data_IF_700187208958
#
_entry.id   IF_700187208958
#
_cell.length_a   1.000
_cell.length_b   1.000
_cell.length_c   1.000
_cell.angle_alpha   90.00
_cell.angle_beta   90.00
_cell.angle_gamma   90.00
#
_symmetry.space_group_name_H-M   'P 1'
#
loop_
_entity.id
_entity.type
_entity.pdbx_description
1 polymer ?
#
# COMPACT_ATOMS: atom_id res chain seq x y z
N UNK A 1 -65.62 -42.00 7.24
CA UNK A 1 -64.57 -41.55 8.24
C UNK A 1 -63.45 -41.56 8.02
N UNK A 2 -62.51 -41.28 7.36
CA UNK A 2 -62.02 -39.90 7.92
C UNK A 2 -60.64 -39.47 7.86
N UNK A 3 -60.20 -39.60 6.49
CA UNK A 3 -58.09 -38.83 6.66
C UNK A 3 -57.72 -38.48 7.64
N UNK A 4 -56.72 -39.39 8.36
CA UNK A 4 -55.30 -38.58 8.61
C UNK A 4 -54.30 -39.58 8.39
N UNK A 5 -53.38 -39.07 6.95
CA UNK A 5 -52.39 -39.40 6.90
C UNK A 5 -51.42 -38.73 6.05
N UNK A 6 -52.21 -37.80 5.52
CA UNK A 6 -50.98 -37.37 4.09
C UNK A 6 -50.21 -36.21 4.32
N UNK A 7 -50.32 -35.27 5.64
CA UNK A 7 -49.80 -34.02 6.08
C UNK A 7 -48.41 -33.91 6.57
N UNK A 8 -47.79 -35.09 6.79
CA UNK A 8 -46.48 -34.79 7.72
C UNK A 8 -45.66 -35.49 6.59
N UNK A 9 -45.43 -35.33 5.31
CA UNK A 9 -44.22 -36.41 4.53
C UNK A 9 -44.02 -35.04 3.61
N UNK A 10 -44.49 -34.24 3.01
CA UNK A 10 -44.48 -32.92 2.44
C UNK A 10 -43.79 -31.78 3.27
N UNK A 11 -43.81 -31.73 4.24
CA UNK A 11 -42.92 -30.82 5.05
C UNK A 11 -41.47 -30.86 5.04
N UNK A 12 -41.47 -32.14 5.56
CA UNK A 12 -39.87 -32.81 5.86
C UNK A 12 -38.98 -32.47 4.37
N UNK A 13 -40.21 -32.95 3.04
CA UNK A 13 -38.98 -32.76 1.70
C UNK A 13 -38.59 -31.21 1.93
N UNK A 14 -39.65 -30.26 2.06
CA UNK A 14 -39.90 -28.90 1.56
C UNK A 14 -38.37 -28.04 2.30
N UNK A 15 -38.29 -28.94 3.83
CA UNK A 15 -37.66 -28.26 5.02
C UNK A 15 -36.06 -28.80 3.99
N UNK A 16 -35.59 -29.82 3.75
CA UNK A 16 -34.69 -30.29 3.07
C UNK A 16 -33.98 -30.00 1.66
N UNK A 17 -35.11 -29.85 1.14
CA UNK A 17 -34.63 -29.06 -0.34
C UNK A 17 -34.15 -27.17 -0.16
N UNK A 18 -34.81 -26.93 0.64
CA UNK A 18 -34.83 -25.75 1.10
C UNK A 18 -32.86 -25.32 2.05
N UNK A 19 -32.84 -26.13 3.00
CA UNK A 19 -31.22 -26.13 3.14
C UNK A 19 -30.14 -26.55 2.00
N UNK A 20 -30.64 -27.33 1.14
CA UNK A 20 -29.58 -27.70 -0.04
C UNK A 20 -29.80 -26.47 -0.84
N UNK A 21 -30.43 -25.67 -0.98
CA UNK A 21 -30.75 -24.46 -1.71
C UNK A 21 -29.94 -23.54 -1.23
N UNK A 22 -30.06 -23.05 0.35
CA UNK A 22 -29.31 -22.29 1.36
C UNK A 22 -28.05 -22.69 1.12
N UNK A 23 -27.27 -23.86 0.89
CA UNK A 23 -26.27 -24.19 0.44
C UNK A 23 -25.41 -24.67 -0.22
N UNK A 24 -26.12 -24.72 -1.30
CA UNK A 24 -25.79 -23.95 -3.06
C UNK A 24 -25.85 -23.17 -3.15
N UNK A 25 -26.29 -22.29 -2.70
CA UNK A 25 -25.95 -20.34 -3.04
C UNK A 25 -24.95 -20.41 -2.27
N UNK A 26 -24.15 -20.74 -0.90
CA UNK A 26 -23.65 -20.49 -0.29
C UNK A 26 -22.28 -21.12 -1.37
N UNK A 27 -22.06 -21.98 -1.98
CA UNK A 27 -21.01 -22.77 -3.24
C UNK A 27 -20.65 -21.89 -4.13
N UNK A 28 -21.51 -21.40 -4.78
CA UNK A 28 -21.47 -20.24 -5.59
C UNK A 28 -21.57 -19.09 -5.57
N UNK A 29 -20.64 -18.07 -5.04
CA UNK A 29 -20.56 -17.31 -4.91
C UNK A 29 -18.87 -16.96 -6.16
N UNK A 30 -19.03 -16.77 -7.25
CA UNK A 30 -18.13 -16.13 -8.17
C UNK A 30 -17.55 -15.09 -7.45
N UNK A 31 -15.97 -15.27 -7.05
CA UNK A 31 -15.36 -14.56 -6.59
C UNK A 31 -15.24 -13.00 -7.08
N UNK A 32 -16.31 -11.85 -6.72
CA UNK A 32 -15.80 -10.45 -6.81
C UNK A 32 -14.46 -10.02 -5.68
N UNK A 33 -13.90 -9.60 -6.36
CA UNK A 33 -12.78 -8.63 -5.08
C UNK A 33 -11.66 -8.40 -5.76
N UNK A 34 -10.32 -9.20 -6.57
CA UNK A 34 -9.35 -9.36 -6.71
C UNK A 34 -8.78 -9.18 -8.25
N UNK A 35 -8.32 -8.29 -8.76
CA UNK A 35 -7.22 -8.44 -10.39
C UNK A 35 -6.47 -9.69 -10.41
N UNK A 36 -6.21 -10.04 -11.20
CA UNK A 36 -5.40 -10.82 -11.69
C UNK A 36 -4.06 -10.90 -11.05
N UNK A 37 -3.37 -12.49 -11.08
CA UNK A 37 -2.44 -12.27 -9.87
C UNK A 37 -1.52 -12.54 -11.24
N UNK A 38 -0.01 -12.78 -10.99
CA UNK A 38 0.90 -12.78 -12.03
C UNK A 38 1.40 -12.18 -13.19
N UNK A 39 1.10 -11.24 -12.98
CA UNK A 39 0.69 -10.19 -14.09
C UNK A 39 2.38 -9.59 -14.65
N UNK A 40 2.85 -9.85 -13.58
CA UNK A 40 4.73 -9.52 -14.31
C UNK A 40 5.48 -10.23 -15.15
N UNK A 41 4.42 -11.40 -15.77
CA UNK A 41 5.82 -11.97 -16.79
C UNK A 41 5.31 -11.18 -18.04
N UNK A 42 7.19 -10.78 -18.41
CA UNK A 42 6.98 -9.72 -19.72
C UNK A 42 6.03 -10.04 -21.59
N UNK A 43 5.17 -9.24 -21.71
CA UNK A 43 4.71 -9.85 -22.64
C UNK A 43 5.09 -8.70 -23.77
N UNK A 44 5.17 -9.42 -25.08
CA UNK A 44 5.41 -8.31 -26.53
C UNK A 44 5.35 -7.16 -26.33
N UNK A 45 6.03 -6.17 -27.12
CA UNK A 45 5.27 -4.50 -26.50
C UNK A 45 4.61 -4.54 -27.98
N UNK A 46 3.12 -5.07 -28.04
CA UNK A 46 2.31 -5.20 -29.58
C UNK A 46 1.75 -3.46 -29.35
N UNK A 47 1.69 -2.59 -28.66
CA UNK A 47 1.46 -0.87 -29.19
C UNK A 47 2.74 -0.21 -28.67
N UNK A 48 3.26 -0.17 -29.87
CA UNK A 48 4.66 0.67 -29.56
C UNK A 48 4.34 1.99 -29.34
N UNK A 49 3.55 2.60 -29.47
CA UNK A 49 3.00 4.13 -29.55
C UNK A 49 2.66 4.60 -28.20
N UNK A 50 2.19 3.10 -27.38
CA UNK A 50 1.82 3.24 -25.89
C UNK A 50 2.90 3.77 -25.36
N UNK A 51 3.13 4.51 -24.09
CA UNK A 51 3.71 5.53 -23.10
C UNK A 51 4.20 4.47 -22.26
N UNK A 52 5.39 4.32 -22.16
CA UNK A 52 6.33 2.92 -21.32
C UNK A 52 6.51 3.90 -19.68
N UNK A 53 6.76 3.13 -18.77
CA UNK A 53 7.46 3.75 -17.77
C UNK A 53 8.38 2.84 -17.30
N UNK A 54 9.98 3.31 -17.46
CA UNK A 54 10.55 2.11 -17.00
C UNK A 54 10.69 2.90 -15.58
N UNK A 55 11.49 1.92 -14.33
CA UNK A 55 11.82 2.05 -12.96
C UNK A 55 12.70 0.68 -12.36
N UNK A 56 13.28 1.70 -11.41
CA UNK A 56 14.03 0.67 -10.60
C UNK A 56 13.58 0.39 -9.11
N UNK A 57 13.39 -0.76 -9.14
CA UNK A 57 13.02 -1.15 -8.02
C UNK A 57 13.96 -1.76 -6.86
N UNK A 58 13.95 -1.06 -5.51
CA UNK A 58 14.37 -2.13 -4.81
C UNK A 58 13.51 -2.58 -3.26
N UNK A 59 14.04 -3.95 -3.53
CA UNK A 59 12.74 -4.65 -2.14
C UNK A 59 13.93 -5.33 -1.05
N UNK A 60 13.07 -5.82 -0.15
CA UNK A 60 13.66 -6.70 0.83
C UNK A 60 12.65 -7.81 0.67
N UNK A 61 11.27 -7.71 -0.36
CA UNK A 61 11.11 -9.07 -0.33
C UNK A 61 11.53 -10.33 -1.15
N UNK A 62 11.18 -11.61 -0.32
CA UNK A 62 11.96 -12.55 -1.25
C UNK A 62 11.74 -13.06 -2.58
N UNK A 63 12.40 -13.41 -3.05
CA UNK A 63 12.03 -13.92 -4.56
C UNK A 63 10.93 -14.84 -4.69
N UNK A 64 10.05 -14.67 -5.65
CA UNK A 64 9.30 -15.82 -6.10
C UNK A 64 9.97 -16.82 -6.95
N UNK A 65 9.30 -17.96 -6.63
CA UNK A 65 8.84 -18.90 -7.90
C UNK A 65 8.03 -19.53 -8.62
N UNK A 66 6.90 -18.43 -8.37
CA UNK A 66 5.96 -18.65 -9.05
C UNK A 66 6.32 -17.56 -10.38
N UNK A 67 6.36 -17.88 -11.76
CA UNK A 67 6.56 -17.12 -12.88
C UNK A 67 5.30 -16.26 -12.75
N UNK A 68 5.69 -14.40 -13.04
CA UNK A 68 4.91 -13.58 -13.14
C UNK A 68 4.76 -12.33 -11.76
N UNK A 69 5.07 -13.44 -10.64
CA UNK A 69 4.75 -12.86 -9.34
C UNK A 69 6.49 -11.83 -9.35
N UNK A 70 6.86 -12.19 -9.70
CA UNK A 70 9.04 -11.77 -9.68
C UNK A 70 9.39 -11.85 -7.95
N UNK A 71 8.41 -11.07 -7.27
CA UNK A 71 8.83 -10.82 -5.40
C UNK A 71 7.52 -11.02 -4.64
N UNK A 72 7.82 -12.33 -3.82
CA UNK A 72 6.30 -12.44 -2.62
C UNK A 72 6.37 -11.67 -1.67
N UNK A 73 5.61 -11.70 -0.74
CA UNK A 73 4.98 -11.46 0.86
C UNK A 73 6.00 -11.47 1.74
N UNK A 74 7.25 -12.40 1.50
CA UNK A 74 8.02 -13.18 2.81
C UNK A 74 9.46 -11.92 2.62
N UNK A 75 9.94 -12.21 3.74
CA UNK A 75 11.41 -11.30 3.99
C UNK A 75 12.61 -11.67 3.38
N UNK A 76 13.11 -11.02 2.26
CA UNK A 76 14.43 -11.24 2.17
C UNK A 76 15.71 -11.07 3.43
N UNK A 77 16.55 -11.57 3.35
CA UNK A 77 17.87 -11.48 3.94
C UNK A 77 18.60 -9.85 3.98
N UNK A 78 18.61 -10.33 2.21
CA UNK A 78 19.65 -8.92 1.66
C UNK A 78 18.37 -8.33 0.66
N UNK A 79 18.32 -6.85 0.30
CA UNK A 79 17.64 -6.09 -0.65
C UNK A 79 18.44 -6.81 -1.77
N UNK A 80 17.28 -7.17 -2.88
CA UNK A 80 16.93 -7.42 -3.96
C UNK A 80 16.65 -6.13 -5.06
N UNK A 81 17.26 -5.63 -6.50
CA UNK A 81 17.46 -4.75 -7.21
C UNK A 81 16.54 -5.33 -8.61
N UNK A 82 15.29 -4.30 -9.04
CA UNK A 82 15.08 -5.06 -10.54
C UNK A 82 14.52 -3.54 -11.27
N UNK A 83 14.88 -3.76 -12.93
CA UNK A 83 14.50 -3.19 -13.38
C UNK A 83 13.38 -3.43 -14.58
N UNK A 84 12.08 -2.43 -14.35
CA UNK A 84 10.92 -2.86 -14.84
C UNK A 84 10.39 -1.78 -15.89
N UNK A 85 9.84 -2.01 -17.08
CA UNK A 85 8.71 -1.09 -17.64
C UNK A 85 7.93 -1.74 -18.06
N UNK A 86 6.75 -0.77 -18.06
CA UNK A 86 5.49 -0.97 -17.67
C UNK A 86 4.74 -0.54 -18.81
N UNK A 87 4.60 -0.41 -19.85
CA UNK A 87 3.54 -0.04 -20.59
C UNK A 87 2.14 0.48 -20.42
N UNK A 88 1.69 1.55 -20.80
CA UNK A 88 0.66 2.47 -20.39
C UNK A 88 -0.41 2.65 -20.78
N UNK A 89 -1.69 1.80 -21.34
CA UNK A 89 -2.38 1.81 -22.32
C UNK A 89 -2.69 3.26 -22.92
N UNK A 90 -2.99 3.85 -23.92
CA UNK A 90 -3.21 4.87 -24.34
C UNK A 90 -5.11 5.68 -23.42
N UNK A 91 -4.84 6.77 -23.07
CA UNK A 91 -5.70 7.67 -22.23
C UNK A 91 -7.27 7.41 -22.81
N UNK A 92 -7.50 6.89 -24.21
CA UNK A 92 -8.84 6.91 -24.45
C UNK A 92 -9.13 5.51 -24.26
N UNK A 93 -8.57 4.78 -23.79
CA UNK A 93 -9.15 3.23 -23.41
C UNK A 93 -9.05 2.81 -22.14
N UNK A 94 -8.60 4.11 -20.90
CA UNK A 94 -8.30 3.75 -19.56
C UNK A 94 -8.84 5.47 -18.96
N UNK A 95 -9.53 4.99 -17.77
CA UNK A 95 -9.40 5.95 -16.81
C UNK A 95 -8.30 6.67 -16.29
N UNK A 96 -7.83 8.03 -15.90
CA UNK A 96 -6.67 8.31 -15.27
C UNK A 96 -6.94 8.24 -14.07
N UNK A 97 -6.30 8.10 -13.25
CA UNK A 97 -5.98 8.02 -11.59
C UNK A 97 -6.17 6.49 -11.35
N UNK A 98 -6.39 5.53 -12.18
CA UNK A 98 -6.70 4.00 -12.50
C UNK A 98 -5.76 3.52 -13.04
N UNK A 99 -5.09 2.02 -12.28
CA UNK A 99 -4.93 0.80 -13.32
C UNK A 99 -5.89 0.30 -14.07
N UNK A 100 -5.39 0.13 -15.23
CA UNK A 100 -6.07 -0.84 -16.45
C UNK A 100 -5.56 -1.98 -16.01
N UNK A 101 -5.99 -2.86 -15.21
CA UNK A 101 -5.89 -4.27 -14.61
C UNK A 101 -6.11 -4.82 -16.34
N UNK A 102 -5.24 -6.45 -16.50
CA UNK A 102 -5.40 -6.96 -17.15
C UNK A 102 -6.57 -8.12 -17.04
N UNK A 103 -8.27 -8.27 -17.72
CA UNK A 103 -8.84 -9.13 -17.11
C UNK A 103 -8.50 -10.67 -17.56
N UNK A 104 -7.31 -10.84 -18.47
CA UNK A 104 -7.16 -11.78 -18.61
C UNK A 104 -5.18 -11.96 -19.03
N UNK A 105 -4.96 -13.18 -18.77
CA UNK A 105 -3.26 -13.37 -18.53
C UNK A 105 -3.28 -14.09 -20.16
N UNK A 106 -2.32 -13.76 -21.06
CA UNK A 106 -1.11 -12.29 -21.17
C UNK A 106 -1.90 -11.05 -21.29
N UNK A 107 -1.60 -10.01 -20.34
CA UNK A 107 -1.88 -8.62 -20.66
C UNK A 107 -1.71 -8.05 -21.98
N UNK A 108 -2.71 -7.22 -22.49
CA UNK A 108 -2.55 -6.65 -23.80
C UNK A 108 -2.39 -5.34 -23.71
N UNK A 109 -1.18 -5.08 -24.21
CA UNK A 109 -0.30 -3.35 -23.76
C UNK A 109 -1.65 -2.13 -24.60
N UNK A 110 -2.39 -2.37 -25.63
CA UNK A 110 -2.94 -1.74 -26.15
C UNK A 110 -4.69 -1.28 -25.27
N UNK A 111 -4.98 -2.07 -24.04
CA UNK A 111 -5.79 -2.14 -23.45
C UNK A 111 -6.04 -1.91 -21.70
N UNK A 112 -4.53 -2.66 -21.49
CA UNK A 112 -4.25 -3.15 -20.16
C UNK A 112 -2.46 -2.13 -19.77
N UNK A 113 -2.34 -1.83 -18.72
CA UNK A 113 -0.96 -1.86 -18.12
C UNK A 113 -0.33 -3.30 -18.24
N UNK A 114 0.44 -3.58 -19.08
CA UNK A 114 1.34 -4.44 -19.30
C UNK A 114 2.77 -4.48 -19.21
N UNK A 115 4.00 -5.28 -18.17
CA UNK A 115 4.92 -5.69 -18.21
C UNK A 115 5.53 -6.20 -19.72
N UNK A 116 6.54 -5.36 -20.01
CA UNK A 116 7.37 -5.80 -21.13
C UNK A 116 8.90 -5.17 -20.96
N UNK A 117 9.16 -5.16 -19.71
CA UNK A 117 10.39 -5.92 -18.91
C UNK A 117 10.49 -5.83 -17.78
N UNK A 118 11.19 -6.89 -17.40
CA UNK A 118 11.37 -7.63 -15.58
C UNK A 118 12.46 -7.92 -15.55
N UNK A 119 13.47 -7.03 -15.67
CA UNK A 119 15.01 -8.02 -15.01
C UNK A 119 15.30 -7.53 -13.75
N UNK A 120 16.17 -8.74 -13.59
CA UNK A 120 17.18 -8.31 -11.72
C UNK A 120 18.17 -8.37 -12.20
N UNK A 121 18.71 -7.31 -11.15
CA UNK A 121 19.13 -6.83 -11.21
C UNK A 121 20.36 -6.40 -9.48
N UNK A 122 22.10 -6.85 -10.14
CA UNK A 122 22.67 -6.55 -8.62
C UNK A 122 23.13 -5.11 -8.30
N UNK A 123 23.82 -4.86 -7.33
CA UNK A 123 23.62 -3.53 -6.81
C UNK A 123 24.30 -2.66 -8.11
N UNK A 124 25.45 -3.34 -8.47
CA UNK A 124 26.33 -2.10 -9.53
C UNK A 124 25.33 -1.98 -10.48
N UNK A 125 24.42 -2.76 -11.12
CA UNK A 125 23.68 -2.45 -11.95
C UNK A 125 22.50 -1.58 -12.20
N UNK A 126 21.95 -1.79 -10.87
CA UNK A 126 21.01 -1.18 -10.14
C UNK A 126 21.79 0.74 -9.96
N UNK A 127 22.51 0.66 -9.43
CA UNK A 127 23.84 2.15 -9.44
C UNK A 127 23.48 2.81 -10.58
N UNK A 128 24.28 1.71 -12.07
CA UNK A 128 24.17 2.10 -13.16
C UNK A 128 22.91 3.05 -13.96
N UNK A 129 21.83 1.97 -13.35
CA UNK A 129 20.52 2.34 -14.27
C UNK A 129 20.04 3.86 -13.46
N UNK A 130 20.02 3.59 -12.74
CA UNK A 130 19.73 4.87 -11.79
C UNK A 130 20.70 6.41 -11.67
N UNK A 131 22.10 6.35 -12.33
CA UNK A 131 22.94 7.27 -12.95
C UNK A 131 22.39 7.47 -14.38
N UNK A 132 22.12 6.54 -14.99
CA UNK A 132 21.65 6.68 -16.17
C UNK A 132 20.24 7.41 -16.39
N UNK A 133 19.11 7.41 -15.41
CA UNK A 133 18.31 7.44 -15.20
C UNK A 133 17.72 9.10 -14.67
N UNK A 134 18.92 9.84 -13.55
CA UNK A 134 19.03 10.63 -13.31
C UNK A 134 19.88 11.35 -14.42
N UNK A 135 20.57 11.87 -15.09
CA UNK A 135 21.15 12.32 -16.40
C UNK A 135 19.70 12.60 -17.34
N UNK A 136 18.75 12.04 -16.93
CA UNK A 136 17.96 12.22 -18.46
C UNK A 136 16.32 13.18 -17.37
N UNK A 137 16.69 12.57 -16.13
CA UNK A 137 15.78 13.71 -15.74
C UNK A 137 16.33 15.34 -15.81
N UNK A 138 15.55 15.86 -16.48
CA UNK A 138 16.05 17.70 -16.66
C UNK A 138 16.63 18.16 -15.69
N UNK A 139 16.41 17.96 -14.41
CA UNK A 139 16.86 18.46 -13.04
C UNK A 139 17.88 17.72 -12.43
N UNK A 140 18.00 16.31 -12.44
CA UNK A 140 18.50 15.70 -11.70
C UNK A 140 18.09 14.76 -10.83
N UNK A 141 16.63 15.04 -11.06
CA UNK A 141 15.66 14.61 -9.48
C UNK A 141 15.06 13.14 -9.38
N UNK A 142 14.97 12.92 -8.47
CA UNK A 142 14.54 11.27 -7.72
C UNK A 142 13.46 11.41 -7.12
N UNK A 143 12.23 10.26 -8.14
CA UNK A 143 10.91 10.22 -7.48
C UNK A 143 10.98 8.73 -6.55
N UNK A 144 11.10 8.82 -5.20
CA UNK A 144 11.11 7.59 -4.64
C UNK A 144 9.62 7.20 -4.43
N UNK A 145 8.76 6.07 -4.27
CA UNK A 145 7.78 6.01 -4.17
C UNK A 145 7.58 4.67 -2.91
N UNK A 146 7.14 4.82 -1.88
CA UNK A 146 7.02 3.82 -0.99
C UNK A 146 5.29 3.31 -1.07
N UNK A 147 4.70 1.98 -1.12
CA UNK A 147 3.60 1.51 -1.04
C UNK A 147 3.46 1.24 0.11
N UNK A 148 1.57 1.22 0.35
CA UNK A 148 0.95 1.05 1.52
C UNK A 148 0.54 -0.12 2.37
N UNK A 149 -0.25 -0.72 2.95
CA UNK A 149 -0.92 -2.00 3.62
C UNK A 149 -1.38 -2.76 2.67
N UNK A 150 -1.34 -4.06 2.51
CA UNK A 150 -2.02 -4.55 1.69
C UNK A 150 -1.95 -4.69 0.41
N UNK A 151 -0.78 -4.71 0.13
CA UNK A 151 0.14 -4.81 -1.50
C UNK A 151 0.76 -5.40 -1.35
N UNK A 152 0.60 -6.82 -2.72
CA UNK A 152 1.86 -7.43 -3.58
C UNK A 152 2.30 -6.93 -4.12
N UNK A 153 3.50 -7.41 -4.83
CA UNK A 153 4.46 -6.88 -5.55
C UNK A 153 4.17 -5.90 -6.78
N UNK A 154 2.98 -6.69 -7.88
CA UNK A 154 2.50 -5.89 -8.51
C UNK A 154 1.60 -4.87 -8.65
N UNK A 155 0.83 -4.64 -7.41
CA UNK A 155 -0.37 -3.80 -7.08
C UNK A 155 1.00 -2.35 -7.25
N UNK A 156 1.95 -2.80 -6.14
CA UNK A 156 3.04 -1.20 -6.47
C UNK A 156 3.29 -1.04 -7.40
N UNK A 157 4.10 -1.98 -7.93
CA UNK A 157 4.61 -1.66 -9.53
C UNK A 157 3.49 -0.87 -10.23
N UNK A 158 2.63 -1.19 -10.52
CA UNK A 158 1.52 -1.10 -11.48
C UNK A 158 0.70 0.66 -11.23
N UNK A 159 0.94 0.64 -9.80
CA UNK A 159 0.22 1.53 -9.15
C UNK A 159 0.96 3.04 -9.27
N UNK A 160 2.79 2.37 -9.30
CA UNK A 160 3.46 4.04 -9.33
C UNK A 160 4.08 4.03 -10.97
N UNK A 161 3.60 3.18 -11.82
CA UNK A 161 3.69 3.45 -13.30
C UNK A 161 2.39 4.42 -13.27
N UNK A 162 1.46 4.20 -12.90
CA UNK A 162 0.24 4.80 -13.11
C UNK A 162 0.63 6.22 -12.80
N UNK A 163 0.82 6.76 -11.42
CA UNK A 163 1.78 7.90 -10.70
C UNK A 163 2.27 8.53 -11.63
N UNK A 164 3.25 7.55 -12.23
CA UNK A 164 4.63 8.48 -12.84
C UNK A 164 4.24 8.85 -13.75
N UNK A 165 3.20 7.81 -14.65
CA UNK A 165 2.59 8.35 -16.05
C UNK A 165 1.36 9.29 -15.87
N UNK A 166 0.77 9.43 -15.05
CA UNK A 166 -0.36 10.30 -14.87
C UNK A 166 -0.17 11.74 -14.45
N UNK A 167 1.32 11.78 -13.17
CA UNK A 167 1.59 13.22 -12.86
C UNK A 167 2.37 13.75 -13.63
N UNK A 168 2.91 12.88 -15.13
CA UNK A 168 4.02 13.76 -15.71
C UNK A 168 5.14 14.07 -15.18
N UNK A 169 5.53 13.83 -14.04
CA UNK A 169 6.87 14.16 -13.43
C UNK A 169 7.86 13.47 -14.35
N UNK A 170 9.08 14.12 -14.61
CA UNK A 170 10.15 13.66 -15.00
C UNK A 170 11.32 13.02 -14.33
N UNK A 171 11.19 13.12 -12.80
CA UNK A 171 12.19 12.58 -12.17
C UNK A 171 12.67 11.21 -12.48
N UNK A 172 13.83 10.80 -12.06
CA UNK A 172 13.92 9.18 -11.82
C UNK A 172 12.97 8.46 -11.36
N UNK A 173 12.45 7.41 -11.50
CA UNK A 173 11.45 6.53 -10.76
C UNK A 173 12.13 5.90 -10.20
N UNK A 174 12.06 5.69 -8.54
CA UNK A 174 12.22 4.42 -7.88
C UNK A 174 11.30 3.95 -7.01
N UNK A 175 11.01 2.86 -6.89
CA UNK A 175 9.86 2.07 -6.43
C UNK A 175 10.93 1.05 -5.08
N UNK A 176 10.33 1.64 -3.76
CA UNK A 176 10.77 0.67 -2.85
C UNK A 176 9.04 0.16 -2.55
N UNK A 177 9.48 -1.46 -2.54
CA UNK A 177 8.84 -2.42 -1.75
C UNK A 177 9.08 -2.84 -0.50
N UNK A 178 8.28 -3.21 0.17
CA UNK A 178 8.46 -3.94 1.60
C UNK A 178 7.93 -5.48 2.01
N UNK A 179 8.25 -6.47 2.53
CA UNK A 179 7.43 -7.92 2.47
C UNK A 179 5.56 -7.46 3.15
N UNK A 180 4.84 -6.73 2.25
CA UNK A 180 3.39 -7.13 2.71
C UNK A 180 3.00 -8.26 1.88
N UNK A 181 2.09 -9.26 2.67
CA UNK A 181 1.22 -10.46 2.34
C UNK A 181 0.22 -10.01 1.20
N UNK A 182 0.00 -8.72 0.73
CA UNK A 182 -1.47 -8.34 0.23
C UNK A 182 -2.76 -9.04 1.02
N UNK A 183 -2.89 -8.76 2.23
CA UNK A 183 -3.89 -9.21 3.21
C UNK A 183 -3.92 -8.58 4.43
N UNK A 184 -5.35 -8.48 4.17
CA UNK A 184 -5.88 -7.69 5.66
C UNK A 184 -5.73 -8.48 7.36
N UNK A 185 -5.61 -9.80 6.99
CA UNK A 185 -5.22 -10.15 8.00
C UNK A 185 -4.11 -10.70 8.60
N UNK A 186 -2.70 -9.63 7.32
CA UNK A 186 -1.37 -9.98 7.62
C UNK A 186 -1.11 -8.65 8.57
N UNK A 187 -2.13 -7.75 8.94
CA UNK A 187 -1.58 -6.60 9.15
C UNK A 187 -0.24 -6.33 10.77
N UNK A 188 -0.85 -7.36 11.24
CA UNK A 188 0.82 -7.26 12.17
C UNK A 188 2.05 -7.63 11.50
N UNK A 189 1.75 -8.86 10.33
CA UNK A 189 3.41 -8.83 9.98
C UNK A 189 3.67 -7.98 9.01
N UNK A 190 2.61 -6.99 7.99
CA UNK A 190 2.80 -6.34 7.50
C UNK A 190 3.74 -4.90 8.11
N UNK A 191 3.35 -4.84 9.41
CA UNK A 191 3.90 -3.55 10.22
C UNK A 191 4.92 -4.08 10.70
N UNK A 192 5.45 -5.13 10.98
CA UNK A 192 7.08 -5.66 11.60
C UNK A 192 7.87 -5.83 10.44
N UNK A 193 7.06 -6.14 8.81
CA UNK A 193 8.04 -5.80 7.77
C UNK A 193 8.18 -4.72 7.01
N UNK A 194 7.68 -3.73 7.63
CA UNK A 194 7.99 -2.35 7.40
C UNK A 194 9.26 -1.78 8.39
N UNK A 195 8.84 -2.47 9.89
CA UNK A 195 10.49 -2.21 10.14
C UNK A 195 11.66 -2.82 9.42
N UNK A 196 11.71 -4.29 9.39
CA UNK A 196 12.56 -4.76 8.84
C UNK A 196 13.28 -4.08 7.60
N UNK A 197 12.40 -3.26 6.85
CA UNK A 197 12.94 -2.76 5.76
C UNK A 197 13.33 -1.22 5.94
N UNK A 198 13.37 -0.79 7.08
CA UNK A 198 13.94 0.70 7.85
C UNK A 198 15.27 0.38 7.34
N UNK A 199 16.35 -0.86 7.48
CA UNK A 199 17.74 -0.28 7.28
C UNK A 199 18.14 0.04 5.93
N UNK A 200 17.70 -1.02 5.07
CA UNK A 200 17.65 -0.87 3.53
C UNK A 200 16.95 0.64 2.61
N UNK A 201 15.90 0.77 3.29
CA UNK A 201 15.38 2.15 2.95
C UNK A 201 16.31 3.64 3.53
N UNK A 202 16.63 3.05 4.49
CA UNK A 202 18.08 3.90 4.99
C UNK A 202 19.19 3.98 4.19
N UNK A 203 19.68 3.08 3.61
CA UNK A 203 21.04 3.12 2.89
C UNK A 203 20.56 3.84 1.81
N UNK A 204 19.17 3.16 1.05
CA UNK A 204 18.98 3.84 -0.12
C UNK A 204 18.98 5.19 -0.18
N UNK A 205 18.48 5.89 0.76
CA UNK A 205 18.42 7.26 1.23
C UNK A 205 19.77 8.16 0.92
N UNK A 206 20.98 7.33 2.19
CA UNK A 206 22.35 7.89 2.44
C UNK A 206 22.79 7.67 0.93
N UNK A 207 22.44 6.23 0.15
CA UNK A 207 23.00 6.33 -1.31
C UNK A 207 22.61 7.93 -2.14
N UNK A 208 21.19 7.84 -2.44
CA UNK A 208 20.68 9.02 -2.96
C UNK A 208 21.57 10.13 -2.31
N UNK A 209 21.94 10.53 -1.22
CA UNK A 209 21.93 11.90 -0.60
C UNK A 209 23.64 12.02 -0.93
N UNK A 210 24.50 10.96 -1.10
CA UNK A 210 26.14 11.01 -1.71
C UNK A 210 26.14 10.89 -3.15
N UNK A 211 25.41 10.38 -3.79
CA UNK A 211 25.26 10.37 -5.23
C UNK A 211 25.66 12.22 -6.22
N UNK A 212 26.33 12.39 -6.84
CA UNK A 212 26.45 13.65 -6.77
C UNK A 212 25.86 13.97 -8.42
N UNK A 213 25.08 13.26 -8.86
CA UNK A 213 24.69 13.07 -9.82
C UNK A 213 22.85 13.28 -9.43
N UNK A 214 22.81 13.49 -8.45
CA UNK A 214 21.08 12.85 -7.76
C UNK A 214 21.20 14.84 -7.01
N UNK A 215 20.49 15.74 -8.05
CA UNK A 215 20.36 17.01 -6.88
C UNK A 215 19.10 17.39 -6.59
N UNK A 216 18.04 15.92 -6.65
CA UNK A 216 17.17 16.72 -5.21
C UNK A 216 16.53 14.82 -5.37
N UNK A 217 15.73 14.61 -3.97
CA UNK A 217 15.17 13.51 -3.65
C UNK A 217 13.53 14.09 -3.17
N UNK A 218 12.75 13.71 -4.54
CA UNK A 218 11.27 14.01 -3.58
C UNK A 218 10.90 12.44 -3.37
N UNK A 219 10.22 12.10 -1.73
CA UNK A 219 9.55 11.21 -1.92
C UNK A 219 8.15 11.06 -2.06
N UNK A 220 7.25 10.00 -2.17
CA UNK A 220 5.85 10.04 -1.74
C UNK A 220 5.74 8.62 -1.33
N UNK A 221 5.07 8.75 -0.03
CA UNK A 221 4.67 7.40 0.32
C UNK A 221 3.47 7.32 1.11
N UNK A 222 2.89 5.88 0.69
CA UNK A 222 0.83 5.50 1.02
C UNK A 222 1.49 5.01 2.24
N UNK A 223 -0.42 5.38 2.87
CA UNK A 223 -0.74 4.55 4.16
C UNK A 223 0.32 4.15 4.98
N UNK A 224 0.54 2.80 5.52
CA UNK A 224 1.67 2.61 6.01
C UNK A 224 3.18 2.34 5.52
N UNK A 225 3.30 3.11 4.60
CA UNK A 225 4.36 3.49 4.08
C UNK A 225 5.18 4.45 4.22
N UNK A 226 4.10 5.30 5.17
CA UNK A 226 4.17 6.53 5.52
C UNK A 226 5.56 5.98 6.94
N UNK A 227 5.17 5.24 7.81
CA UNK A 227 5.57 5.07 8.90
C UNK A 227 7.01 4.46 8.29
N UNK A 228 7.18 3.88 7.47
CA UNK A 228 8.82 3.11 6.86
C UNK A 228 8.97 4.30 6.24
N UNK A 229 8.51 4.91 6.07
CA UNK A 229 9.57 6.75 5.45
C UNK A 229 9.69 7.51 6.35
N UNK A 230 9.22 7.87 6.81
CA UNK A 230 9.09 8.80 8.16
C UNK A 230 10.43 8.64 8.94
N UNK A 231 10.28 6.72 9.63
CA UNK A 231 11.24 6.24 10.60
C UNK A 231 12.53 6.15 9.82
N UNK A 232 12.73 5.96 8.70
CA UNK A 232 14.57 6.07 7.93
C UNK A 232 14.80 7.08 7.76
N UNK A 233 13.86 8.29 7.12
CA UNK A 233 14.28 9.58 7.23
C UNK A 233 14.94 10.14 9.03
N UNK A 234 14.01 9.49 9.83
CA UNK A 234 14.26 9.85 11.21
C UNK A 234 15.54 9.00 11.90
N UNK A 235 15.69 8.04 11.22
CA UNK A 235 17.35 7.37 11.55
C UNK A 235 18.44 8.03 10.87
N UNK A 236 18.03 8.33 9.67
CA UNK A 236 18.95 8.92 8.66
C UNK A 236 19.46 10.14 9.31
N UNK A 237 18.11 11.12 10.05
CA UNK A 237 18.74 12.49 10.59
C UNK A 237 19.66 12.31 11.64
N UNK A 238 19.72 11.58 12.53
CA UNK A 238 20.13 10.94 13.59
C UNK A 238 21.59 10.42 13.76
N UNK A 239 21.97 9.72 12.58
CA UNK A 239 23.07 9.19 12.14
C UNK A 239 24.13 10.37 11.89
N UNK A 240 23.09 10.97 11.09
CA UNK A 240 24.05 12.07 10.53
C UNK A 240 24.08 13.47 10.91
N UNK A 241 23.22 13.57 12.25
CA UNK A 241 22.93 14.70 12.39
C UNK A 241 22.38 15.81 12.21
N UNK A 242 21.57 15.37 11.00
CA UNK A 242 20.46 16.09 9.97
C UNK A 242 20.27 15.80 9.07
N UNK A 243 19.39 15.93 8.19
CA UNK A 243 18.68 15.48 6.86
C UNK A 243 19.62 16.10 6.18
N UNK A 244 20.10 15.62 4.54
CA UNK A 244 20.63 15.91 3.48
C UNK A 244 19.87 17.45 2.87
N UNK A 245 19.88 18.07 2.42
CA UNK A 245 19.01 19.11 1.73
C UNK A 245 18.83 19.00 0.32
N UNK A 246 19.01 17.58 -0.18
CA UNK A 246 18.64 17.06 -1.36
C UNK A 246 17.38 16.51 -1.13
N UNK A 247 17.29 16.02 -0.06
CA UNK A 247 15.41 16.07 0.55
C UNK A 247 14.88 16.91 0.74
N UNK A 248 13.83 17.29 -0.62
CA UNK A 248 13.54 18.61 -0.35
C UNK A 248 12.17 18.46 -0.45
N UNK A 249 11.54 17.41 -0.86
CA UNK A 249 9.74 16.97 -0.99
C UNK A 249 9.39 15.92 0.17
N UNK A 250 8.49 15.44 0.37
CA UNK A 250 8.31 14.67 1.31
C UNK A 250 6.43 14.67 1.80
N UNK A 251 5.78 13.90 0.09
CA UNK A 251 4.69 13.69 0.37
C UNK A 251 3.98 12.44 1.10
N UNK A 252 3.09 12.55 2.16
CA UNK A 252 2.39 11.85 2.59
C UNK A 252 1.49 11.67 2.56
N UNK A 253 0.87 10.46 1.77
CA UNK A 253 -0.84 10.58 1.12
C UNK A 253 -1.52 9.20 2.48
N UNK A 254 -2.47 9.71 2.65
CA UNK A 254 -3.27 8.64 3.61
C UNK A 254 -2.30 8.43 4.98
N UNK A 255 -1.52 9.10 5.49
CA UNK A 255 -0.61 8.53 6.58
C UNK A 255 -1.67 7.35 7.54
N UNK A 256 -0.99 6.50 7.67
CA UNK A 256 -1.61 5.24 8.86
C UNK A 256 -0.21 5.82 9.66
N UNK A 257 -0.22 6.50 10.43
CA UNK A 257 1.10 6.98 11.60
C UNK A 257 0.28 7.33 12.79
N UNK A 258 0.38 7.08 13.69
CA UNK A 258 0.20 8.17 14.69
C UNK A 258 0.30 9.19 15.06
N UNK A 259 -0.63 10.41 15.25
CA UNK A 259 0.33 11.88 15.11
C UNK A 259 1.34 12.14 16.31
N UNK A 260 0.87 11.64 17.83
CA UNK A 260 2.24 11.91 18.60
C UNK A 260 3.54 11.49 18.22
N UNK A 261 3.21 10.12 17.63
CA UNK A 261 5.02 9.28 16.87
C UNK A 261 5.62 10.38 16.10
N UNK A 262 4.36 10.60 15.47
CA UNK A 262 4.59 11.99 13.81
C UNK A 262 5.90 13.18 14.98
N UNK A 263 5.10 13.28 15.56
CA UNK A 263 5.44 14.43 16.25
C UNK A 263 6.61 14.18 17.18
N UNK A 264 7.00 13.43 17.49
CA UNK A 264 8.17 12.85 18.29
C UNK A 264 9.27 12.69 17.40
N UNK A 265 9.06 12.07 15.64
CA UNK A 265 9.73 11.98 14.72
C UNK A 265 10.17 13.24 13.80
N UNK A 266 9.45 14.25 13.95
CA UNK A 266 9.66 15.40 13.11
C UNK A 266 10.85 16.25 14.34
N UNK A 267 10.83 15.89 15.86
CA UNK A 267 11.52 16.84 16.74
C UNK A 267 12.83 16.11 16.27
N UNK A 268 12.75 15.00 16.42
CA UNK A 268 14.22 14.07 15.79
C UNK A 268 15.08 14.07 14.80
N UNK A 269 14.17 14.48 13.73
CA UNK A 269 14.86 15.06 12.35
C UNK A 269 15.65 16.40 12.44
N UNK A 270 15.19 17.20 13.89
CA UNK A 270 16.01 18.24 14.19
C UNK A 270 14.99 19.45 13.44
N UNK A 271 15.72 20.71 13.32
CA UNK A 271 15.10 22.16 12.46
C UNK A 271 15.43 22.01 11.05
N UNK A 272 16.08 21.16 10.45
CA UNK A 272 16.43 20.85 9.26
C UNK A 272 15.73 20.01 8.32
N UNK A 273 14.16 19.97 8.49
CA UNK A 273 13.69 19.09 7.53
C UNK A 273 12.66 19.25 6.33
N UNK A 274 12.83 18.59 5.36
CA UNK A 274 12.00 18.40 4.08
C UNK A 274 11.20 19.45 4.25
N UNK A 275 10.63 19.79 2.74
CA UNK A 275 9.12 20.18 3.04
C UNK A 275 8.19 19.10 3.13
N UNK A 276 7.42 19.01 3.88
CA UNK A 276 5.97 17.70 4.70
C UNK A 276 5.12 18.15 4.09
N UNK A 277 4.08 17.56 2.90
CA UNK A 277 2.80 17.74 2.29
C UNK A 277 2.06 16.52 2.70
N UNK A 278 1.39 16.70 3.64
CA UNK A 278 0.26 16.01 4.03
C UNK A 278 -0.99 15.53 2.98
N UNK A 279 -1.63 14.17 2.64
CA UNK A 279 -3.19 14.49 2.12
C UNK A 279 -3.64 13.86 2.58
N UNK A 280 -4.56 14.57 3.59
CA UNK A 280 -5.30 13.93 4.38
C UNK A 280 -7.17 13.69 4.03
N UNK A 281 -7.29 12.84 4.79
CA UNK A 281 -9.27 12.73 4.60
C UNK A 281 -9.78 12.35 5.63
N UNK A 282 -10.73 13.05 6.09
CA UNK A 282 -11.60 12.77 7.69
C UNK A 282 -12.67 11.77 7.20
N UNK A 283 -13.21 11.14 6.04
CA UNK A 283 -13.94 9.89 6.09
C UNK A 283 -13.02 9.01 5.06
N UNK A 284 -11.78 8.93 5.51
CA UNK A 284 -11.00 7.78 4.86
C UNK A 284 -11.57 6.58 5.67
N UNK A 285 -11.96 5.66 5.39
CA UNK A 285 -12.50 4.23 6.13
C UNK A 285 -11.62 3.51 6.70
N UNK A 286 -10.42 3.46 5.66
CA UNK A 286 -8.95 2.36 6.06
C UNK A 286 -8.31 2.69 7.27
N UNK A 287 -8.33 4.14 7.07
CA UNK A 287 -7.53 4.51 8.59
C UNK A 287 -8.35 4.78 9.66
N UNK A 288 -10.46 4.85 9.48
CA UNK A 288 -10.76 4.42 10.97
C UNK A 288 -10.87 2.88 11.15
N UNK A 289 -10.55 2.11 10.19
CA UNK A 289 -10.11 0.64 10.45
C UNK A 289 -9.05 0.61 11.44
N UNK A 290 -8.08 1.07 10.99
CA UNK A 290 -6.66 1.32 11.53
C UNK A 290 -6.65 1.88 13.18
N UNK A 291 -7.33 2.97 13.29
CA UNK A 291 -7.62 3.74 14.27
C UNK A 291 -8.07 2.46 15.42
N UNK A 292 -9.04 1.99 15.24
CA UNK A 292 -9.87 0.89 15.98
C UNK A 292 -8.85 -0.50 16.32
N UNK A 293 -7.93 -1.05 15.81
CA UNK A 293 -7.08 -1.87 15.58
C UNK A 293 -6.08 -1.04 16.25
N UNK A 294 -5.58 -0.11 17.15
CA UNK A 294 -4.69 0.51 17.69
C UNK A 294 -5.11 1.15 18.83
N UNK A 295 -6.31 0.72 19.08
CA UNK A 295 -7.20 1.40 20.90
C UNK A 295 -7.78 2.54 20.71
N UNK A 296 -7.97 3.41 19.21
CA UNK A 296 -8.46 4.43 19.40
C UNK A 296 -8.01 5.64 18.88
N UNK A 297 -6.02 5.44 18.76
CA UNK A 297 -5.22 6.29 18.55
C UNK A 297 -5.74 7.25 17.04
N UNK A 298 -5.45 8.99 17.24
CA UNK A 298 -5.70 9.40 16.55
C UNK A 298 -4.85 8.98 15.13
N UNK A 299 -4.85 8.83 13.79
CA UNK A 299 -4.23 8.46 12.41
C UNK A 299 -4.48 10.08 12.11
N UNK A 300 -2.62 10.62 11.60
CA UNK A 300 -2.03 11.81 10.82
C UNK A 300 -3.24 12.06 9.75
N UNK A 301 -3.39 11.06 8.98
CA UNK A 301 -4.54 11.00 7.46
C UNK A 301 -5.75 11.04 7.83
N UNK A 302 -5.99 10.93 8.71
CA UNK A 302 -7.33 10.99 9.29
C UNK A 302 -7.86 12.61 10.26
N UNK A 303 -7.07 13.42 10.16
CA UNK A 303 -6.87 14.05 11.20
C UNK A 303 -7.69 15.72 10.71
N UNK A 304 -8.65 16.67 11.22
CA UNK A 304 -9.01 18.12 11.22
C UNK A 304 -7.69 18.99 11.00
N UNK A 305 -7.56 19.56 9.76
CA UNK A 305 -6.21 19.98 9.94
C UNK A 305 -6.38 21.76 10.70
N UNK A 306 -7.50 22.06 10.29
CA UNK A 306 -8.30 23.28 10.77
C UNK A 306 -8.54 23.62 12.34
N UNK A 307 -8.51 22.02 12.81
CA UNK A 307 -8.91 21.94 14.86
C UNK A 307 -7.47 22.13 15.08
N UNK A 308 -7.23 22.35 16.64
CA UNK A 308 -6.65 22.74 16.99
C UNK A 308 -6.39 21.42 18.18
N UNK A 309 -5.44 20.79 18.42
CA UNK A 309 -4.09 21.33 18.46
C UNK A 309 -3.67 21.19 17.07
N UNK A 310 -3.55 20.27 16.33
CA UNK A 310 -3.11 20.32 14.92
C UNK A 310 -2.92 21.38 14.13
N UNK A 311 -3.89 22.31 13.89
CA UNK A 311 -3.64 23.50 12.66
C UNK A 311 -2.05 24.28 13.25
N UNK A 312 -1.73 24.38 14.31
CA UNK A 312 -0.82 25.01 15.06
C UNK A 312 0.43 24.72 15.09
N UNK A 313 0.22 23.12 15.33
CA UNK A 313 1.30 22.02 15.57
C UNK A 313 2.09 21.69 13.59
N UNK A 314 0.72 21.83 12.76
CA UNK A 314 1.43 21.47 11.39
C UNK A 314 2.00 23.04 10.63
N UNK A 315 1.68 24.18 11.76
CA UNK A 315 1.99 26.01 11.22
C UNK A 315 3.31 25.74 11.99
N UNK A 316 3.59 26.04 12.71
CA UNK A 316 4.87 26.02 13.66
C UNK A 316 6.08 24.85 12.81
N UNK A 317 5.53 23.69 12.24
CA UNK A 317 6.37 22.85 12.15
C UNK A 317 6.19 23.01 10.13
N UNK A 318 5.78 24.25 9.82
CA UNK A 318 5.40 24.00 8.06
C UNK A 318 4.93 22.82 7.23
N UNK A 319 4.26 22.47 7.65
CA UNK A 319 3.97 21.34 6.92
C UNK A 319 2.26 21.59 6.70
N UNK A 320 2.54 21.35 5.14
CA UNK A 320 1.88 21.66 4.14
C UNK A 320 0.65 20.91 4.06
N UNK A 321 -0.76 21.19 4.47
CA UNK A 321 -1.74 19.80 4.15
C UNK A 321 -3.07 20.04 3.20
N UNK A 322 -3.15 18.99 2.56
CA UNK A 322 -4.41 19.03 1.55
C UNK A 322 -5.51 18.02 2.08
N UNK A 323 -6.09 18.94 2.13
CA UNK A 323 -7.55 17.97 3.01
C UNK A 323 -8.34 17.83 1.39
N UNK A 324 -8.49 16.22 1.44
CA UNK A 324 -8.93 15.81 0.44
C UNK A 324 -10.59 14.73 0.69
N UNK A 325 -10.94 15.40 1.91
CA UNK A 325 -12.32 14.77 2.28
C UNK A 325 -13.48 15.25 1.83
N UNK A 326 -13.49 16.13 0.49
CA UNK A 326 -14.74 16.81 -0.55
C UNK A 326 -14.08 15.95 -1.52
N UNK A 327 -12.81 15.68 -2.00
CA UNK A 327 -12.66 14.86 -2.97
C UNK A 327 -13.40 13.20 -3.23
N UNK A 328 -14.41 12.93 -4.77
CA UNK A 328 -14.66 11.82 -4.67
C UNK A 328 -13.45 10.66 -5.36
N UNK A 329 -13.73 9.46 -4.76
CA UNK A 329 -12.82 8.40 -4.98
C UNK A 329 -13.39 7.32 -6.12
N UNK A 330 -13.03 6.80 -6.82
CA UNK A 330 -13.77 5.26 -7.12
C UNK A 330 -13.32 4.07 -6.00
N UNK A 331 -12.17 4.27 -4.97
CA UNK A 331 -12.46 3.16 -4.43
C UNK A 331 -13.00 3.74 -2.83
N UNK A 332 -14.05 1.92 -2.67
CA UNK A 332 -14.76 2.04 -1.56
C UNK A 332 -14.30 2.32 -0.32
N UNK A 333 -13.52 2.57 -0.05
CA UNK A 333 -12.61 2.92 1.32
C UNK A 333 -11.78 4.39 1.13
N UNK A 334 -12.19 4.99 0.40
CA UNK A 334 -11.87 6.55 0.85
C UNK A 334 -9.95 6.89 0.51
N UNK A 335 -9.44 5.72 1.07
CA UNK A 335 -8.08 5.52 0.90
C UNK A 335 -7.29 5.88 -0.57
N UNK A 336 -7.39 5.65 -1.73
CA UNK A 336 -6.84 6.15 -2.78
C UNK A 336 -6.68 7.22 -3.53
N UNK A 337 -7.77 8.14 -3.00
CA UNK A 337 -7.79 9.37 -3.38
C UNK A 337 -6.61 10.59 -4.07
N UNK A 338 -5.90 9.97 -3.37
CA UNK A 338 -4.49 11.08 -3.52
C UNK A 338 -3.64 10.52 -4.95
N UNK A 339 -4.41 9.04 -5.32
CA UNK A 339 -3.47 8.92 -6.66
C UNK A 339 -4.87 8.41 -8.01
N UNK A 340 -5.66 8.33 -7.28
CA UNK A 340 -7.16 8.21 -7.93
C UNK A 340 -7.91 9.43 -8.85
N UNK A 341 -7.69 10.71 -8.15
CA UNK A 341 -7.96 11.90 -8.60
C UNK A 341 -7.22 12.31 -9.64
N UNK A 342 -7.23 12.57 -11.32
CA UNK A 342 -6.41 13.02 -11.83
C UNK A 342 -5.62 14.56 -11.57
N UNK A 343 -6.73 15.07 -10.87
CA UNK A 343 -6.15 16.59 -10.27
C UNK A 343 -4.88 16.72 -9.13
N UNK A 344 -5.19 15.53 -8.15
CA UNK A 344 -3.96 15.20 -6.98
C UNK A 344 -3.09 15.01 -7.93
N UNK A 345 -3.17 13.64 -8.73
CA UNK A 345 -2.08 13.29 -9.11
C UNK A 345 -1.21 14.15 -10.21
N UNK A 346 -1.56 15.36 -10.82
CA UNK A 346 -1.40 16.30 -11.74
C UNK A 346 -0.57 17.36 -10.35
N UNK A 347 -1.35 17.84 -9.05
CA UNK A 347 -0.81 18.50 -8.27
C UNK A 347 0.83 17.61 -7.24
N UNK A 348 0.90 16.46 -7.56
CA UNK A 348 1.76 15.95 -7.12
C UNK A 348 3.06 15.97 -8.14
N UNK A 349 2.74 15.74 -9.50
CA UNK A 349 3.75 15.99 -10.68
C UNK A 349 4.15 17.59 -10.79
N UNK A 350 3.45 18.39 -10.69
CA UNK A 350 3.68 19.82 -10.10
C UNK A 350 4.62 20.27 -9.37
N UNK A 351 4.42 19.80 -7.87
CA UNK A 351 5.12 20.06 -6.83
C UNK A 351 6.62 19.82 -7.10
N UNK A 352 6.78 17.83 -7.72
CA UNK A 352 8.07 17.67 -7.86
C UNK A 352 9.08 17.94 -8.90
N UNK A 353 8.16 18.64 -10.08
CA UNK A 353 8.73 19.25 -10.85
C UNK A 353 9.13 20.81 -11.12
N UNK A 354 8.48 21.25 -10.69
CA UNK A 354 8.54 23.28 -10.38
C UNK A 354 9.16 23.60 -8.89
N UNK A 355 9.59 22.70 -7.79
CA UNK A 355 9.93 22.86 -6.60
C UNK A 355 9.14 23.69 -5.84
N UNK A 356 7.70 24.12 -6.32
CA UNK A 356 7.57 25.36 -5.70
C UNK A 356 6.43 25.04 -4.20
N UNK A 357 6.69 25.87 -3.33
CA UNK A 357 5.85 25.49 -1.96
C UNK A 357 4.19 26.11 -2.72
N UNK A 358 3.38 25.84 -2.47
CA UNK A 358 1.88 26.12 -2.68
C UNK A 358 1.70 27.34 -1.59
N UNK A 359 2.22 28.04 -1.18
CA UNK A 359 2.66 29.14 -0.34
C UNK A 359 1.62 30.62 -0.89
N UNK A 360 1.89 30.43 -2.11
CA UNK A 360 1.70 32.20 -2.81
C UNK A 360 0.06 31.78 -3.11
N UNK A 361 -1.02 31.28 -3.12
CA UNK A 361 -1.91 31.18 -3.73
C UNK A 361 -2.67 30.61 -2.80
N UNK A 362 -4.04 31.46 -1.89
CA UNK A 362 -5.23 30.71 -1.27
C UNK A 362 -6.00 30.07 -2.71
N UNK A 363 -5.82 28.48 -2.66
CA UNK A 363 -5.46 27.36 -3.58
C UNK A 363 -6.57 26.81 -2.31
N UNK A 364 -7.85 27.86 -2.22
CA UNK A 364 -8.81 27.28 -1.65
C UNK A 364 -9.70 26.10 -2.82
N UNK A 365 -9.22 25.02 -2.32
CA UNK A 365 -10.24 24.15 -4.01
C UNK A 365 -12.05 24.30 -3.57
N UNK A 366 -12.35 25.14 -2.81
CA UNK A 366 -13.79 25.36 -2.43
C UNK A 366 -13.76 26.31 -4.10
N UNK A 367 -13.22 27.59 -4.51
CA UNK A 367 -13.45 28.29 -5.30
C UNK A 367 -13.07 27.86 -6.87
N UNK A 368 -13.03 26.23 -7.16
CA UNK A 368 -13.27 26.18 -8.33
C UNK A 368 -13.97 24.46 -8.70
N UNK A 369 -14.86 24.50 -7.09
CA UNK A 369 -15.34 23.34 -7.27
C UNK A 369 -17.21 23.95 -7.07
N UNK A 370 -17.59 25.30 -8.81
CA UNK A 370 -18.91 25.80 -8.57
C UNK A 370 -19.50 25.12 -9.70
N UNK A 371 -19.58 23.56 -9.78
CA UNK A 371 -20.54 22.67 -10.81
C UNK A 371 -21.68 22.21 -10.37
N UNK A 372 -22.71 22.67 -10.02
CA UNK A 372 -24.15 22.34 -9.88
C UNK A 372 -24.13 21.18 -8.89
N UNK A 373 -24.96 21.47 -8.12
CA UNK A 373 -25.96 20.98 -7.12
C UNK A 373 -26.84 21.53 -6.13
N UNK A 374 -28.16 22.44 -7.00
CA UNK A 374 -29.13 23.05 -6.29
C UNK A 374 -29.65 22.01 -5.84
N UNK A 375 -30.57 21.96 -4.93
CA UNK A 375 -31.85 21.27 -4.77
C UNK A 375 -31.83 19.73 -4.09
N UNK A 376 -31.66 19.56 -2.81
CA UNK A 376 -32.76 19.53 -2.25
C UNK A 376 -32.75 18.71 -0.50
N UNK A 377 -32.70 19.58 0.45
CA UNK A 377 -33.02 19.46 1.46
C UNK A 377 -34.22 18.77 2.43
N UNK A 378 -34.07 17.93 2.50
CA UNK A 378 -35.05 16.93 3.58
C UNK A 378 -33.84 16.49 5.31
N UNK A 379 -34.93 16.25 6.55
CA UNK A 379 -34.40 16.30 7.43
C UNK A 379 -34.48 14.59 7.90
N UNK A 380 -33.58 14.79 9.37
CA UNK A 380 -33.90 14.26 10.94
C UNK A 380 -33.80 12.74 10.63
N UNK A 381 -33.39 12.10 11.60
CA UNK A 381 -33.61 10.68 12.33
C UNK A 381 -32.70 9.71 13.01
N UNK A 382 -32.40 10.31 14.22
CA UNK A 382 -31.26 8.92 15.13
C UNK A 382 -32.42 7.89 15.62
N UNK A 383 -32.01 6.33 15.05
CA UNK A 383 -32.78 5.81 15.87
C UNK A 383 -31.50 4.78 15.89
N UNK A 384 -30.60 3.67 16.55
CA UNK A 384 -30.28 2.78 17.67
C UNK A 384 -29.31 1.97 16.59
N UNK A 385 -28.26 1.32 16.87
CA UNK A 385 -27.71 0.07 17.69
C UNK A 385 -27.61 -1.05 16.79
N UNK A 386 -26.27 -1.65 16.67
CA UNK A 386 -25.37 -2.70 16.74
C UNK A 386 -25.74 -3.65 15.64
N UNK A 387 -25.10 -3.78 14.72
CA UNK A 387 -25.01 -5.43 13.91
C UNK A 387 -23.97 -5.54 13.67
N UNK A 388 -23.48 -6.65 14.17
CA UNK A 388 -22.61 -7.70 13.93
C UNK A 388 -21.00 -7.32 13.41
N UNK A 389 -20.10 -7.55 13.93
CA UNK A 389 -18.47 -7.93 13.44
C UNK A 389 -19.04 -9.11 12.55
N UNK A 390 -19.02 -8.88 10.96
CA UNK A 390 -18.92 -9.76 9.80
C UNK A 390 -17.23 -10.79 9.72
N UNK A 391 -17.09 -12.17 9.24
CA UNK A 391 -15.58 -12.36 9.23
C UNK A 391 -15.19 -11.58 7.96
N UNK A 392 -13.90 -10.82 8.51
CA UNK A 392 -13.42 -10.10 7.80
C UNK A 392 -12.51 -11.01 6.53
N UNK A 393 -12.81 -12.42 6.33
CA UNK A 393 -12.68 -13.01 5.14
C UNK A 393 -13.85 -12.99 4.12
N UNK A 394 -15.15 -12.32 4.59
CA UNK A 394 -16.37 -12.65 3.52
C UNK A 394 -16.27 -11.37 2.46
N UNK A 395 -15.07 -10.31 2.54
CA UNK A 395 -14.79 -9.27 1.71
C UNK A 395 -14.02 -9.44 0.74
N UNK A 396 -12.84 -9.84 1.35
CA UNK A 396 -11.55 -9.60 -0.11
C UNK A 396 -10.58 -11.14 -0.40
N UNK A 397 -10.71 -11.04 -1.54
CA UNK A 397 -10.34 -12.36 -2.21
C UNK A 397 -8.81 -12.92 -1.92
N UNK A 398 -8.39 -11.73 -1.63
CA UNK A 398 -6.13 -12.15 -1.41
C UNK A 398 -6.62 -12.71 0.16
N UNK A 399 -7.38 -12.16 0.88
CA UNK A 399 -7.51 -12.31 2.32
C UNK A 399 -8.50 -13.79 2.50
N UNK A 400 -9.21 -13.73 1.37
CA UNK A 400 -9.48 -15.48 1.57
C UNK A 400 -8.33 -16.47 1.11
N UNK A 401 -7.67 -16.25 0.12
CA UNK A 401 -6.71 -17.04 -0.40
C UNK A 401 -5.53 -17.31 0.61
N UNK A 402 -5.09 -16.35 1.74
CA UNK A 402 -4.25 -16.74 2.85
C UNK A 402 -5.07 -16.77 3.99
N UNK A 403 -6.73 -17.03 4.15
CA UNK A 403 -7.00 -17.40 5.28
C UNK A 403 -6.89 -19.14 5.46
N UNK A 404 -6.78 -20.00 4.95
CA UNK A 404 -6.01 -21.38 5.20
C UNK A 404 -4.85 -21.36 5.85
N UNK A 405 -3.70 -20.68 5.09
CA UNK A 405 -2.64 -20.66 5.63
C UNK A 405 -2.71 -19.95 7.17
N UNK A 406 -2.92 -19.03 7.17
CA UNK A 406 -3.70 -18.74 8.43
C UNK A 406 -4.00 -19.41 10.08
N UNK A 407 -5.20 -20.27 9.28
CA UNK A 407 -5.42 -20.92 9.83
C UNK A 407 -4.92 -21.93 10.29
N UNK A 408 -4.09 -22.85 9.28
CA UNK A 408 -2.76 -23.69 9.58
C UNK A 408 -2.04 -23.62 10.53
N UNK A 409 -1.76 -22.38 11.12
CA UNK A 409 -0.39 -21.55 11.58
C UNK A 409 -0.68 -21.75 12.81
N UNK A 410 -2.29 -21.23 13.33
CA UNK A 410 -2.79 -21.56 14.99
C UNK A 410 -3.40 -22.97 14.42
N UNK A 411 -4.07 -23.94 13.80
CA UNK A 411 -3.86 -25.01 14.14
C UNK A 411 -2.79 -26.00 14.58
N UNK A 412 -1.50 -25.26 13.92
CA UNK A 412 0.11 -25.92 14.05
C UNK A 412 0.38 -26.27 15.26
N UNK A 413 -0.37 -25.93 16.39
CA UNK A 413 0.26 -26.22 18.24
C UNK A 413 -0.39 -26.79 18.54
N UNK A 414 -0.86 -27.91 18.12
CA UNK A 414 -1.08 -28.90 18.76
C UNK A 414 -0.88 -30.40 18.30
N UNK A 415 0.29 -30.63 18.22
CA UNK A 415 1.12 -32.05 18.57
C UNK A 415 1.40 -32.16 20.38
N UNK A 416 0.85 -32.71 21.07
CA UNK A 416 1.05 -33.74 21.95
C UNK A 416 2.01 -33.93 21.76
N UNK A 417 2.96 -33.41 22.70
CA UNK A 417 4.29 -33.77 23.27
C UNK A 417 4.39 -35.35 23.82
N UNK A 418 4.36 -36.11 23.75
CA UNK A 418 4.34 -37.79 24.14
C UNK A 418 5.31 -37.11 25.44
N UNK A 419 4.00 -37.45 26.90
CA UNK A 419 4.50 -37.59 28.46
C UNK A 419 5.98 -38.38 28.28
N UNK A 420 6.67 -37.89 29.20
CA UNK A 420 8.20 -38.05 29.36
C UNK A 420 8.12 -39.00 30.43
N UNK A 421 8.47 -40.56 30.06
CA UNK A 421 8.37 -41.91 30.59
C UNK A 421 9.21 -41.05 31.91
N UNK A 422 8.41 -41.86 32.92
CA UNK A 422 9.84 -41.88 34.17
C UNK A 422 10.14 -43.28 34.27
N UNK A 423 11.19 -43.64 34.06
CA UNK A 423 11.40 -44.88 34.50
C UNK A 423 12.70 -44.44 34.16
N UNK A 424 13.61 -44.66 35.08
CA UNK A 424 15.06 -44.56 35.16
C UNK A 424 15.66 -45.94 36.25
N UNK A 425 15.86 -47.25 35.93
CA UNK A 425 16.38 -48.14 36.63
C UNK A 425 17.79 -47.76 36.99
N UNK A 426 17.92 -47.96 38.10
CA UNK A 426 19.32 -47.63 39.09
C UNK A 426 20.37 -49.02 38.87
N UNK A 427 20.55 -49.99 37.76
CA UNK A 427 21.28 -50.81 37.94
C UNK A 427 22.55 -50.93 36.93
N UNK A 428 22.70 -50.18 35.80
CA UNK A 428 23.56 -50.95 35.12
C UNK A 428 24.77 -49.42 34.68
N UNK A 429 25.85 -49.21 34.43
CA UNK A 429 26.91 -47.93 34.81
C UNK A 429 27.25 -48.05 32.86
N UNK A 430 26.98 -46.88 32.02
CA UNK A 430 27.99 -46.53 31.06
C UNK A 430 27.34 -45.49 29.67
N UNK A 431 27.69 -44.18 29.54
CA UNK A 431 28.32 -43.25 29.87
C UNK A 431 28.44 -42.50 28.59
N UNK A 432 27.30 -41.21 28.59
CA UNK A 432 27.35 -39.87 27.69
C UNK A 432 25.78 -38.93 28.42
N UNK A 433 26.01 -38.19 29.23
CA UNK A 433 25.69 -37.09 29.52
C UNK A 433 26.59 -36.37 29.77
N UNK A 434 26.71 -35.18 29.01
CA UNK A 434 27.53 -33.74 29.66
C UNK A 434 27.06 -32.80 29.29
N UNK A 435 26.86 -31.54 29.94
CA UNK A 435 26.24 -30.84 29.96
C UNK A 435 25.81 -29.40 29.02
#
# INVERSE_FOLDING_TARGET
MGSQSSVASASAHKSWLRWFLVCSMIVALPGCGGHPKDVLTPVADTSPQSPKVDMLIATTRTRSTVPGEMFNGERALAPAFADMTISIPPSKVRKKGQVAWPKKLPSNPATDFATVKADDLNIDEAKKWLSASVRKAPDGSVLVFIHGFNNRFEDAVYRFAQIVHDSGVHSAPVLVTWPSRGSLLAYGYDRESTNYTRNALETLFQYLAKDPEVKEVSILAHSMGNWLALESLRQMAIRNGRLPEKFKNVMLAAPDVDVDVFRQQIADMGKQHPQFTLFVSRDDKALAFSRRVWGDVSRLGAIDPEQAPYKKELEDNKIMVIDLTKIKSGDSMNHGKFAESPEIVQLIGQRISDGQTLTDSHVGLGDQILVATSGAATAAGNVAGLVLAAPVAVVDQDTRDNYATHVGTLAGSSSAQPAAANDCDQTRPTPSCKR
#
